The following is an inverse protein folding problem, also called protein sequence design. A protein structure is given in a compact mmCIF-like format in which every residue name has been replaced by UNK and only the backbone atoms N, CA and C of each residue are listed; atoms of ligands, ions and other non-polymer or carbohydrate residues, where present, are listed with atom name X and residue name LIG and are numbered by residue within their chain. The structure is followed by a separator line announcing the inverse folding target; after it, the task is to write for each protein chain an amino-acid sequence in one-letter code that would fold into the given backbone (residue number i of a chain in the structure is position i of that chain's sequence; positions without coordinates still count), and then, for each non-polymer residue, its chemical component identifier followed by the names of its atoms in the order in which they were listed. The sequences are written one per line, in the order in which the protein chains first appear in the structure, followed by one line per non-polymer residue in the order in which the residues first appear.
data_IF_692707151981
#
_entry.id   IF_692707151981
#
_cell.length_a   1.000
_cell.length_b   1.000
_cell.length_c   1.000
_cell.angle_alpha   90.00
_cell.angle_beta   90.00
_cell.angle_gamma   90.00
#
_symmetry.space_group_name_H-M   'P 1'
#
loop_
_entity.id
_entity.type
_entity.pdbx_description
1 polymer ?
#
# COMPACT_ATOMS: atom_id res chain seq x y z
N UNK A 1 11.47 -31.09 21.44
CA UNK A 1 10.05 -31.01 20.48
C UNK A 1 10.51 -32.16 19.53
N UNK A 2 9.37 -33.29 19.54
CA UNK A 2 8.73 -34.09 18.53
C UNK A 2 8.80 -33.69 16.99
N UNK A 3 10.03 -33.89 16.42
CA UNK A 3 9.08 -33.17 15.29
C UNK A 3 8.27 -34.27 14.65
N UNK A 4 7.34 -33.96 13.92
CA UNK A 4 6.76 -35.13 13.60
C UNK A 4 7.10 -35.23 12.43
N UNK A 5 6.45 -36.34 11.68
CA UNK A 5 6.75 -36.72 9.94
C UNK A 5 5.63 -36.34 9.56
N UNK A 6 5.27 -35.92 8.35
CA UNK A 6 4.48 -36.05 7.07
C UNK A 6 4.21 -37.27 6.88
N UNK A 7 3.11 -37.54 6.54
CA UNK A 7 2.38 -39.28 6.15
C UNK A 7 2.60 -39.53 5.22
N UNK A 8 2.13 -38.04 4.61
CA UNK A 8 1.85 -38.33 3.24
C UNK A 8 3.09 -37.86 2.21
N UNK A 9 4.23 -37.61 2.60
CA UNK A 9 5.33 -37.23 1.96
C UNK A 9 6.90 -37.53 2.66
N UNK A 10 6.78 -38.11 3.61
CA UNK A 10 7.79 -39.00 4.68
C UNK A 10 8.65 -37.76 4.82
N UNK A 11 8.17 -36.27 5.29
CA UNK A 11 9.08 -35.24 5.45
C UNK A 11 8.79 -34.72 6.71
N UNK A 12 9.63 -33.88 7.26
CA UNK A 12 9.54 -33.62 8.87
C UNK A 12 8.36 -32.46 8.77
N UNK A 13 7.42 -32.34 9.16
CA UNK A 13 6.33 -31.69 9.52
C UNK A 13 6.86 -30.47 10.34
N UNK A 14 7.17 -29.52 9.66
CA UNK A 14 7.72 -27.95 10.35
C UNK A 14 6.84 -27.46 11.18
N UNK A 15 5.49 -27.48 10.75
CA UNK A 15 4.61 -25.94 11.01
C UNK A 15 3.39 -27.20 12.22
N UNK A 16 3.30 -28.20 12.78
CA UNK A 16 2.15 -28.44 13.15
C UNK A 16 2.59 -27.96 14.62
N UNK A 17 1.09 -27.73 15.38
CA UNK A 17 0.41 -27.39 16.58
C UNK A 17 1.28 -26.08 17.02
N UNK A 18 1.88 -25.57 16.18
CA UNK A 18 2.78 -23.75 16.36
C UNK A 18 0.87 -22.82 16.25
N UNK A 19 0.78 -22.12 17.22
CA UNK A 19 -0.60 -21.22 17.63
C UNK A 19 -0.45 -20.26 16.36
N UNK A 20 0.71 -19.51 16.13
CA UNK A 20 0.96 -18.71 14.52
C UNK A 20 0.44 -19.20 13.71
N UNK A 21 0.77 -20.19 13.60
CA UNK A 21 0.72 -21.46 11.62
C UNK A 21 -1.13 -21.89 12.11
N UNK A 22 -1.39 -21.56 13.27
CA UNK A 22 -3.00 -22.04 12.91
C UNK A 22 -3.52 -20.63 12.46
N UNK A 23 -3.29 -19.58 13.16
CA UNK A 23 -3.71 -18.16 12.79
C UNK A 23 -3.49 -17.70 11.46
N UNK A 24 -2.51 -18.34 10.76
CA UNK A 24 -2.04 -17.84 9.62
C UNK A 24 -2.66 -18.97 8.58
N UNK A 25 -2.78 -19.93 8.81
CA UNK A 25 -3.54 -21.26 8.06
C UNK A 25 -5.25 -20.62 8.00
N UNK A 26 -5.90 -20.05 9.10
CA UNK A 26 -7.61 -19.78 9.02
C UNK A 26 -7.18 -18.49 8.10
N UNK A 27 -6.34 -17.62 7.95
CA UNK A 27 -6.12 -16.27 7.21
C UNK A 27 -5.46 -16.59 5.57
N UNK A 28 -4.81 -17.27 5.41
CA UNK A 28 -4.26 -17.17 4.03
C UNK A 28 -4.33 -18.72 3.39
N UNK A 29 -3.77 -19.75 4.33
CA UNK A 29 -3.94 -21.25 3.83
C UNK A 29 -2.76 -21.76 3.21
N UNK A 30 -1.98 -21.12 2.20
CA UNK A 30 -1.42 -20.90 1.43
C UNK A 30 0.46 -20.51 1.85
N UNK A 31 0.73 -20.00 2.72
CA UNK A 31 1.75 -19.80 3.71
C UNK A 31 1.53 -19.81 5.52
N UNK A 32 2.95 -20.61 5.75
CA UNK A 32 3.05 -20.60 7.26
C UNK A 32 4.47 -20.07 7.50
N UNK A 33 4.56 -19.20 8.17
CA UNK A 33 5.62 -18.22 8.78
C UNK A 33 6.53 -17.80 7.72
N UNK A 34 5.68 -17.03 6.53
CA UNK A 34 6.43 -16.54 5.72
C UNK A 34 6.51 -17.68 4.58
N UNK A 35 6.60 -19.15 4.63
CA UNK A 35 6.87 -20.31 3.51
C UNK A 35 5.80 -20.49 3.29
N UNK A 36 5.89 -20.77 1.68
CA UNK A 36 4.93 -21.34 0.98
C UNK A 36 5.07 -22.33 1.28
N UNK A 37 3.27 -23.32 1.65
CA UNK A 37 3.07 -24.85 2.10
C UNK A 37 2.47 -24.97 0.69
N UNK A 38 2.98 -26.54 0.46
CA UNK A 38 2.33 -27.32 -0.94
C UNK A 38 1.31 -27.94 -0.56
N UNK A 39 0.45 -28.02 -1.80
CA UNK A 39 -0.97 -28.74 -1.60
C UNK A 39 -0.90 -30.01 -0.60
N UNK A 40 0.08 -30.42 -0.87
CA UNK A 40 0.61 -31.94 -0.01
C UNK A 40 0.83 -31.76 1.32
N UNK A 41 0.79 -30.75 1.79
CA UNK A 41 1.00 -30.34 3.22
C UNK A 41 0.29 -30.08 3.84
N UNK A 42 -0.78 -30.83 5.29
CA UNK A 42 -1.45 -31.17 6.29
C UNK A 42 -2.15 -29.65 6.72
N UNK A 43 -1.31 -28.70 6.77
CA UNK A 43 -1.83 -27.73 7.20
C UNK A 43 -2.48 -26.99 5.72
N UNK A 44 -2.56 -27.19 4.52
CA UNK A 44 -2.91 -26.73 3.34
C UNK A 44 -4.32 -27.17 3.20
N UNK A 45 -5.26 -26.41 3.14
CA UNK A 45 -6.42 -26.65 2.91
C UNK A 45 -7.16 -25.90 2.00
N UNK A 46 -8.00 -26.60 1.50
CA UNK A 46 -8.57 -25.40 0.50
C UNK A 46 -9.04 -23.77 0.62
N UNK A 47 -8.64 -22.87 0.74
CA UNK A 47 -8.22 -22.04 1.18
C UNK A 47 -9.80 -21.00 0.38
N UNK A 48 -10.07 -19.81 0.89
CA UNK A 48 -10.60 -18.50 0.54
C UNK A 48 -10.59 -18.49 -0.85
N UNK A 49 -9.07 -18.95 -1.44
CA UNK A 49 -8.08 -18.18 -3.08
C UNK A 49 -7.79 -19.24 -3.53
N UNK A 50 -8.10 -19.65 -4.66
CA UNK A 50 -7.52 -20.48 -5.36
C UNK A 50 -6.21 -20.50 -6.00
N UNK A 51 -5.62 -19.75 -6.19
CA UNK A 51 -4.31 -19.00 -6.13
C UNK A 51 -3.91 -18.06 -5.79
N UNK A 52 -2.30 -17.77 -5.72
CA UNK A 52 -2.02 -16.72 -5.16
C UNK A 52 -2.03 -15.25 -6.16
N UNK A 53 -2.14 -15.53 -7.28
CA UNK A 53 -3.00 -14.50 -7.98
C UNK A 53 -4.04 -13.90 -7.68
N UNK A 54 -5.37 -15.12 -7.59
CA UNK A 54 -6.52 -14.65 -7.15
C UNK A 54 -6.81 -14.42 -5.08
N UNK A 55 -5.71 -14.46 -4.97
CA UNK A 55 -5.46 -13.94 -3.43
C UNK A 55 -5.29 -12.62 -3.43
N UNK A 56 -4.03 -12.15 -4.28
CA UNK A 56 -3.45 -10.58 -4.82
C UNK A 56 -4.67 -9.63 -5.23
N UNK A 57 -4.95 -10.32 -6.66
CA UNK A 57 -6.39 -9.51 -6.77
C UNK A 57 -7.53 -9.36 -5.80
N UNK A 58 -8.20 -9.98 -5.17
CA UNK A 58 -8.98 -9.96 -3.96
C UNK A 58 -8.43 -9.08 -3.26
N UNK A 59 -7.20 -8.98 -2.79
CA UNK A 59 -6.98 -7.44 -2.05
C UNK A 59 -6.76 -6.72 -2.71
N UNK A 60 -6.33 -5.85 -3.71
CA UNK A 60 -6.68 -5.56 -4.51
C UNK A 60 -7.65 -4.66 -5.08
N UNK A 61 -9.13 -5.68 -4.75
CA UNK A 61 -10.06 -5.09 -4.79
C UNK A 61 -10.76 -4.56 -3.92
N UNK A 62 -10.17 -4.74 -2.03
CA UNK A 62 -10.63 -4.35 -1.50
C UNK A 62 -9.78 -2.92 -1.23
N UNK A 63 -8.53 -2.89 -1.26
CA UNK A 63 -8.23 -1.67 -1.50
C UNK A 63 -8.53 -0.31 -2.00
N UNK A 64 -9.09 -1.18 -3.15
CA UNK A 64 -9.94 -0.18 -4.20
C UNK A 64 -11.25 0.39 -3.81
N UNK A 65 -11.78 -0.37 -2.83
CA UNK A 65 -13.18 -0.27 -2.31
C UNK A 65 -13.02 0.95 -0.89
N UNK A 66 -11.47 0.74 -0.75
CA UNK A 66 -11.00 1.92 0.69
C UNK A 66 -11.03 3.55 -0.08
N UNK A 67 -12.13 4.43 0.56
CA UNK A 67 -11.53 5.74 -0.48
C UNK A 67 -10.82 6.61 -0.09
N UNK A 68 -11.01 6.49 1.60
CA UNK A 68 -10.22 7.27 2.51
C UNK A 68 -8.55 6.45 2.70
N UNK A 69 -7.84 7.65 2.86
CA UNK A 69 -6.33 7.62 3.23
C UNK A 69 -5.59 8.72 2.92
N UNK A 70 -4.31 8.67 2.29
CA UNK A 70 -3.26 9.65 1.50
C UNK A 70 -3.08 10.47 0.66
N UNK A 71 -2.92 11.58 0.04
CA UNK A 71 -1.90 11.96 -1.15
C UNK A 71 -0.78 11.96 -0.69
N UNK A 72 0.66 12.12 -1.28
CA UNK A 72 1.79 11.91 -0.69
C UNK A 72 2.95 12.52 -1.65
N UNK A 73 3.66 13.43 -1.80
CA UNK A 73 4.65 13.85 -2.76
C UNK A 73 6.17 12.81 -1.77
N UNK A 74 6.30 12.63 -2.70
CA UNK A 74 8.05 11.78 -2.57
C UNK A 74 8.93 12.31 -3.56
N UNK A 75 10.38 12.72 -3.39
CA UNK A 75 11.04 12.92 -3.86
C UNK A 75 12.38 12.13 -3.73
N UNK A 76 13.43 12.05 -4.76
CA UNK A 76 14.92 10.96 -4.42
C UNK A 76 15.82 12.07 -5.27
N UNK A 77 16.89 12.08 -4.50
CA UNK A 77 18.22 12.73 -4.89
C UNK A 77 18.52 12.29 -6.59
N UNK A 78 18.42 11.24 -6.96
CA UNK A 78 18.69 10.81 -8.23
C UNK A 78 17.70 11.40 -9.43
N UNK A 79 16.69 12.46 -9.12
CA UNK A 79 15.90 12.98 -10.07
C UNK A 79 15.94 14.50 -9.22
N UNK A 80 16.72 15.30 -8.76
CA UNK A 80 15.86 16.28 -7.73
C UNK A 80 15.12 17.06 -8.26
N UNK A 81 15.48 17.42 -9.35
CA UNK A 81 14.28 18.80 -10.00
C UNK A 81 12.61 17.83 -10.46
N UNK A 82 13.03 16.76 -10.03
CA UNK A 82 10.94 15.75 -9.76
C UNK A 82 10.57 15.27 -9.01
N UNK A 83 9.21 15.74 -8.57
CA UNK A 83 8.46 15.27 -7.25
C UNK A 83 7.38 14.38 -7.94
N UNK A 84 7.11 13.08 -6.76
CA UNK A 84 6.28 12.27 -7.12
C UNK A 84 5.16 12.69 -6.51
N UNK A 85 3.75 12.69 -7.12
CA UNK A 85 2.27 12.86 -6.25
C UNK A 85 1.91 11.57 -6.67
N UNK A 86 1.01 10.74 -5.27
CA UNK A 86 0.75 9.33 -5.22
C UNK A 86 -0.31 9.56 -4.43
N UNK A 87 -1.02 8.58 -4.18
CA UNK A 87 -1.90 8.01 -3.36
C UNK A 87 -1.79 6.74 -2.89
N UNK A 88 -1.67 6.66 -1.28
CA UNK A 88 -1.92 5.19 -0.89
C UNK A 88 -2.62 5.23 0.58
N UNK A 89 -3.26 3.93 1.19
CA UNK A 89 -4.31 3.99 2.22
C UNK A 89 -2.90 4.39 3.23
N UNK A 90 -1.74 3.78 3.02
CA UNK A 90 -0.48 4.31 4.30
C UNK A 90 0.29 5.15 3.34
N UNK A 91 1.12 6.39 3.34
CA UNK A 91 1.96 6.36 2.94
C UNK A 91 3.30 6.43 3.72
N UNK A 92 3.90 6.04 4.84
CA UNK A 92 4.82 5.27 4.77
C UNK A 92 4.97 3.67 4.71
N UNK A 93 4.04 2.93 4.57
CA UNK A 93 4.56 1.78 3.81
C UNK A 93 4.68 1.71 2.60
N UNK A 94 3.54 2.62 1.53
CA UNK A 94 3.86 2.97 0.16
C UNK A 94 5.40 3.61 0.01
N UNK A 95 6.03 4.69 0.94
CA UNK A 95 7.18 4.65 0.78
C UNK A 95 8.09 3.90 0.97
N UNK A 96 8.15 2.96 1.98
CA UNK A 96 8.87 1.46 2.31
C UNK A 96 9.10 0.86 0.58
N UNK A 97 7.41 0.77 0.18
CA UNK A 97 7.50 -0.32 -0.86
C UNK A 97 8.49 0.62 -1.49
N UNK A 98 8.91 1.93 -1.85
CA UNK A 98 9.59 2.80 -2.95
C UNK A 98 10.81 2.78 -2.50
N UNK A 99 11.32 2.14 -1.44
CA UNK A 99 12.83 2.07 -0.64
C UNK A 99 13.30 0.87 -1.81
N UNK A 100 12.57 0.11 -1.62
CA UNK A 100 12.72 -1.37 -2.32
C UNK A 100 13.33 -1.66 -3.90
N UNK A 101 12.87 -0.47 -4.24
CA UNK A 101 13.36 0.26 -5.83
C UNK A 101 14.76 0.77 -5.97
N UNK A 102 15.14 1.32 -5.10
CA UNK A 102 16.63 1.93 -4.94
C UNK A 102 17.71 1.67 -4.34
N UNK A 103 18.89 0.90 -4.31
CA UNK A 103 19.65 0.62 -3.89
C UNK A 103 20.29 1.46 -2.56
N UNK A 104 19.93 2.74 -2.75
CA UNK A 104 20.52 3.29 -2.18
C UNK A 104 19.16 3.75 -1.08
N UNK A 105 18.20 3.49 -1.01
CA UNK A 105 16.78 3.38 -0.36
C UNK A 105 16.62 5.16 0.20
N UNK A 106 17.03 5.90 -0.71
CA UNK A 106 17.02 7.46 -0.36
C UNK A 106 15.84 8.05 -1.02
N UNK A 107 14.26 7.43 -1.13
CA UNK A 107 13.20 8.35 -1.73
C UNK A 107 13.11 9.12 0.04
N UNK A 108 12.51 10.40 -0.39
CA UNK A 108 12.06 10.93 1.00
C UNK A 108 10.14 10.82 1.34
N UNK A 109 9.91 10.78 2.11
CA UNK A 109 8.31 11.41 2.08
C UNK A 109 8.18 12.67 2.62
N UNK A 110 8.06 13.79 1.66
CA UNK A 110 8.19 15.17 2.13
C UNK A 110 7.14 15.76 2.75
N UNK A 111 6.04 15.22 2.46
CA UNK A 111 4.49 15.16 2.81
C UNK A 111 3.17 14.74 2.43
N UNK A 112 2.54 14.54 3.42
CA UNK A 112 1.38 13.83 3.28
C UNK A 112 0.11 14.27 4.01
N UNK A 113 -0.68 14.59 2.79
CA UNK A 113 -2.56 14.97 3.58
C UNK A 113 -3.26 13.39 3.79
N UNK A 114 -3.92 13.37 5.13
CA UNK A 114 -5.56 12.50 4.93
C UNK A 114 -6.51 13.15 3.98
N UNK A 115 -7.42 12.65 3.53
CA UNK A 115 -8.25 12.43 2.68
C UNK A 115 -9.34 11.50 2.34
N UNK A 116 -10.61 12.03 2.80
CA UNK A 116 -11.49 10.98 2.34
C UNK A 116 -11.78 10.24 1.32
N UNK A 117 -11.16 11.04 0.37
CA UNK A 117 -11.22 10.44 -1.26
C UNK A 117 -9.85 10.72 -1.97
N UNK A 118 -8.92 9.53 -1.79
CA UNK A 118 -7.23 9.91 -2.04
C UNK A 118 -7.32 9.68 -3.72
N UNK A 119 -8.56 9.28 -4.43
CA UNK A 119 -8.25 8.96 -5.99
C UNK A 119 -9.11 10.13 -6.50
N UNK A 120 -9.72 10.59 -5.76
CA UNK A 120 -10.70 12.25 -6.34
C UNK A 120 -9.56 13.68 -5.56
N UNK A 121 -8.17 12.99 -4.88
CA UNK A 121 -7.60 14.28 -4.20
C UNK A 121 -6.48 14.31 -5.14
N UNK A 122 -5.98 12.64 -5.58
CA UNK A 122 -4.62 12.62 -6.28
C UNK A 122 -4.98 13.40 -7.63
N UNK A 123 -6.25 13.02 -8.27
CA UNK A 123 -6.51 13.47 -9.43
C UNK A 123 -6.66 15.47 -9.32
N UNK A 124 -7.00 15.61 -8.60
CA UNK A 124 -6.92 17.17 -8.63
C UNK A 124 -5.76 17.91 -8.28
N UNK A 125 -4.64 16.76 -7.65
CA UNK A 125 -3.32 17.47 -7.35
C UNK A 125 -2.69 17.46 -8.76
N UNK A 126 -2.62 16.02 -9.38
CA UNK A 126 -2.52 16.28 -10.63
C UNK A 126 -2.43 16.86 -11.38
N UNK A 127 -3.71 17.51 -11.69
CA UNK A 127 -3.78 18.70 -12.24
C UNK A 127 -3.17 19.81 -12.31
N UNK A 128 -3.50 20.31 -10.60
CA UNK A 128 -2.80 21.73 -10.46
C UNK A 128 -0.97 21.09 -10.74
N UNK A 129 -0.32 20.28 -10.26
CA UNK A 129 0.95 19.87 -10.52
C UNK A 129 1.27 20.12 -12.19
N UNK A 130 0.26 19.85 -12.92
CA UNK A 130 0.54 19.49 -14.47
C UNK A 130 0.44 20.99 -15.01
N UNK A 131 -0.17 21.48 -14.24
CA UNK A 131 -0.54 23.37 -14.26
C UNK A 131 1.23 24.03 -14.26
N UNK A 132 1.47 23.71 -13.35
CA UNK A 132 3.12 24.29 -12.71
C UNK A 132 4.40 23.72 -13.54
N UNK A 133 4.35 22.62 -14.28
CA UNK A 133 5.65 22.07 -14.78
C UNK A 133 5.09 20.70 -15.57
N UNK A 134 6.12 20.26 -16.25
CA UNK A 134 6.50 19.25 -17.31
C UNK A 134 6.05 18.01 -16.24
N UNK A 135 5.36 17.25 -16.73
CA UNK A 135 4.33 16.02 -15.96
C UNK A 135 5.13 14.40 -16.99
N UNK A 136 5.49 13.85 -16.33
CA UNK A 136 5.86 11.91 -16.50
C UNK A 136 5.17 11.24 -15.92
N UNK A 137 3.84 10.67 -15.85
CA UNK A 137 3.32 10.45 -15.56
C UNK A 137 2.81 10.48 -13.78
N UNK A 138 2.79 10.19 -13.21
CA UNK A 138 3.04 10.89 -11.71
C UNK A 138 4.26 11.43 -10.94
N UNK A 139 5.37 11.57 -12.07
CA UNK A 139 6.18 12.72 -12.02
C UNK A 139 5.94 13.89 -12.74
N UNK A 140 6.01 15.24 -11.69
CA UNK A 140 5.88 16.96 -12.15
C UNK A 140 7.72 17.23 -11.64
N UNK A 141 7.87 17.65 -12.49
CA UNK A 141 8.81 18.96 -12.56
C UNK A 141 8.37 20.20 -12.17
N UNK A 142 8.68 20.28 -11.07
CA UNK A 142 8.21 21.69 -10.22
C UNK A 142 8.68 21.62 -8.32
N UNK A 143 9.23 22.62 -8.26
CA UNK A 143 9.57 22.85 -6.96
C UNK A 143 8.74 21.77 -5.95
N UNK A 144 9.52 21.50 -4.90
CA UNK A 144 8.82 20.29 -3.85
C UNK A 144 8.06 21.40 -2.84
N UNK A 145 8.56 22.75 -2.44
CA UNK A 145 7.34 23.84 -1.81
C UNK A 145 6.15 23.53 -2.49
N UNK A 146 6.12 24.36 -3.77
CA UNK A 146 5.08 23.77 -4.90
C UNK A 146 3.94 22.74 -4.95
N UNK A 147 4.78 21.28 -5.12
CA UNK A 147 4.27 20.35 -4.57
C UNK A 147 2.90 20.29 -3.47
N UNK A 148 4.18 20.54 -2.18
CA UNK A 148 3.44 20.66 -0.43
C UNK A 148 2.10 21.93 -0.57
N UNK A 149 2.17 22.95 -1.11
CA UNK A 149 1.16 24.12 -1.16
C UNK A 149 0.09 23.56 -1.88
N UNK A 150 0.54 22.76 -3.41
CA UNK A 150 -1.09 22.03 -3.49
C UNK A 150 -1.83 20.91 -3.04
N UNK A 151 -1.00 19.90 -1.98
CA UNK A 151 -1.71 19.63 -1.08
C UNK A 151 -2.60 19.83 0.25
N UNK A 152 -1.71 20.54 0.77
CA UNK A 152 -2.23 21.86 1.85
C UNK A 152 -3.84 22.55 1.27
N UNK A 153 -3.31 23.35 -0.32
CA UNK A 153 -4.58 23.55 -0.26
C UNK A 153 -5.87 22.89 -0.47
N UNK A 154 -5.24 21.41 -1.03
CA UNK A 154 -6.71 20.23 -1.49
C UNK A 154 -7.10 20.29 0.01
N UNK A 155 -6.53 19.94 1.19
CA UNK A 155 -6.96 19.91 2.44
C UNK A 155 -6.91 21.01 2.97
N UNK A 156 -7.30 22.37 3.19
CA UNK A 156 -7.91 23.37 3.36
C UNK A 156 -9.46 23.48 3.06
N UNK A 157 -9.32 22.83 1.36
CA UNK A 157 -10.79 22.91 0.74
C UNK A 157 -11.87 21.84 1.43
N UNK A 158 -10.74 20.27 1.38
CA UNK A 158 -11.72 19.44 1.63
C UNK A 158 -12.13 19.54 3.54
N UNK A 159 -11.52 20.26 4.32
CA UNK A 159 -11.91 20.67 6.10
C UNK A 159 -12.97 21.42 5.51
N UNK A 160 -13.04 22.61 4.76
CA UNK A 160 -13.96 23.72 4.76
C UNK A 160 -15.14 23.27 4.47
N UNK A 161 -15.24 22.76 3.31
CA UNK A 161 -16.30 21.63 3.03
C UNK A 161 -16.96 20.96 3.86
N UNK A 162 -16.20 20.10 4.77
CA UNK A 162 -17.03 19.32 5.97
C UNK A 162 -17.08 20.12 7.06
N UNK A 163 -17.05 21.33 7.12
CA UNK A 163 -17.69 22.16 8.17
C UNK A 163 -18.86 22.74 7.79
N UNK A 164 -18.88 23.16 6.57
CA UNK A 164 -20.10 23.42 5.81
C UNK A 164 -21.16 22.52 5.91
N UNK A 165 -21.42 21.43 5.96
CA UNK A 165 -21.83 20.37 5.81
C UNK A 165 -22.05 19.98 7.16
N UNK A 166 -21.59 19.72 8.52
CA UNK A 166 -21.87 19.83 9.82
C UNK A 166 -22.49 21.07 10.50
N UNK A 167 -22.68 21.89 9.79
CA UNK A 167 -23.24 23.40 10.32
C UNK A 167 -24.44 23.71 9.36
N UNK A 168 -24.75 22.75 8.78
CA UNK A 168 -26.20 22.46 8.12
C UNK A 168 -27.42 21.51 8.44
N UNK A 169 -26.77 20.63 9.31
CA UNK A 169 -27.23 19.45 10.06
C UNK A 169 -27.73 19.92 11.44
#
# INVERSE_FOLDING_TARGET
MTQEINPKTGKKAYYKDNPETKRIENSLQMRVNGKYIPKSHPLHKPGKYTSFGDAAFTALQKDAQVKEGYVYVITNPAWSDWVKIGMAIDAEDRLNGYQTSSPMRDYELVHAISTPDRARAERVAHKAAAMCGERKGEWFKIDTAEAVTILQHIKETEDADRQQRESTD
#
